data_IF_589776120267
#
_entry.id   IF_589776120267
#
_cell.length_a   1.000
_cell.length_b   1.000
_cell.length_c   1.000
_cell.angle_alpha   90.00
_cell.angle_beta   90.00
_cell.angle_gamma   90.00
#
_symmetry.space_group_name_H-M   'P 1'
#
loop_
_entity.id
_entity.type
_entity.pdbx_description
1 polymer ?
2 non-polymer ?
3 non-polymer ?
4 non-polymer ?
5 water ?
#
# COMPACT_ATOMS: atom_id res chain seq x y z
N UNK A 3 11.59 -19.68 -12.25
CA UNK A 3 10.48 -19.91 -11.33
C UNK A 3 9.56 -21.00 -11.84
N UNK A 4 8.85 -21.69 -10.93
CA UNK A 4 7.80 -22.60 -11.37
C UNK A 4 6.72 -21.89 -12.21
N UNK A 5 5.93 -22.62 -12.98
CA UNK A 5 4.80 -22.00 -13.71
C UNK A 5 3.74 -21.49 -12.77
N UNK A 6 3.16 -20.30 -12.96
CA UNK A 6 2.00 -19.89 -12.16
C UNK A 6 0.89 -20.92 -12.29
N UNK A 7 0.15 -21.11 -11.22
CA UNK A 7 -0.94 -22.09 -11.17
C UNK A 7 -2.30 -21.43 -11.26
N UNK A 8 -2.90 -21.39 -12.45
CA UNK A 8 -4.16 -20.67 -12.64
C UNK A 8 -5.33 -21.39 -11.95
N UNK A 9 -5.32 -22.72 -11.89
CA UNK A 9 -6.38 -23.43 -11.17
C UNK A 9 -6.33 -23.05 -9.69
N UNK A 10 -5.10 -23.00 -9.12
CA UNK A 10 -4.96 -22.53 -7.74
C UNK A 10 -5.38 -21.08 -7.57
N UNK A 11 -5.04 -20.20 -8.50
CA UNK A 11 -5.52 -18.80 -8.40
C UNK A 11 -7.04 -18.76 -8.45
N UNK A 12 -7.67 -19.51 -9.31
CA UNK A 12 -9.15 -19.56 -9.44
C UNK A 12 -9.74 -20.01 -8.08
N UNK A 13 -9.14 -21.02 -7.45
CA UNK A 13 -9.66 -21.49 -6.17
C UNK A 13 -9.52 -20.43 -5.08
N UNK A 14 -8.42 -19.67 -5.04
CA UNK A 14 -8.25 -18.59 -4.07
C UNK A 14 -9.38 -17.56 -4.22
N UNK A 15 -9.66 -17.10 -5.45
CA UNK A 15 -10.73 -16.11 -5.67
C UNK A 15 -12.07 -16.67 -5.26
N UNK A 16 -12.34 -17.94 -5.62
CA UNK A 16 -13.65 -18.54 -5.24
C UNK A 16 -13.75 -18.62 -3.72
N UNK A 17 -12.69 -18.97 -3.03
CA UNK A 17 -12.71 -19.01 -1.55
C UNK A 17 -12.97 -17.61 -1.00
N UNK A 18 -12.33 -16.58 -1.51
CA UNK A 18 -12.55 -15.20 -1.03
C UNK A 18 -14.02 -14.80 -1.20
N UNK A 19 -14.65 -15.14 -2.33
CA UNK A 19 -16.07 -14.82 -2.45
C UNK A 19 -16.86 -15.55 -1.38
N UNK A 20 -16.55 -16.83 -1.15
CA UNK A 20 -17.31 -17.61 -0.14
C UNK A 20 -17.16 -17.04 1.26
N UNK A 21 -16.13 -16.24 1.51
CA UNK A 21 -15.82 -15.66 2.80
C UNK A 21 -16.32 -14.21 2.93
N UNK A 22 -16.89 -13.64 1.87
CA UNK A 22 -17.58 -12.35 1.97
C UNK A 22 -17.06 -11.30 1.03
N UNK A 23 -16.08 -11.58 0.17
CA UNK A 23 -15.67 -10.57 -0.84
C UNK A 23 -16.71 -10.50 -1.95
N UNK A 24 -17.29 -9.34 -2.29
CA UNK A 24 -18.19 -9.32 -3.47
C UNK A 24 -17.50 -9.73 -4.74
N UNK A 25 -16.25 -9.33 -4.91
CA UNK A 25 -15.44 -9.59 -6.04
C UNK A 25 -13.98 -9.74 -5.65
N UNK A 26 -13.24 -10.50 -6.50
CA UNK A 26 -11.80 -10.73 -6.24
C UNK A 26 -11.15 -10.97 -7.59
N UNK A 27 -9.92 -10.47 -7.75
CA UNK A 27 -9.25 -10.65 -9.05
C UNK A 27 -7.73 -10.63 -8.85
N UNK A 28 -7.02 -11.07 -9.91
CA UNK A 28 -5.57 -11.19 -9.86
C UNK A 28 -5.02 -11.11 -11.30
N UNK A 29 -3.86 -10.41 -11.40
CA UNK A 29 -3.10 -10.35 -12.66
C UNK A 29 -1.67 -10.71 -12.38
N UNK A 30 -1.12 -11.62 -13.19
CA UNK A 30 0.30 -11.97 -13.11
C UNK A 30 0.95 -11.54 -14.42
N UNK A 31 2.09 -10.85 -14.34
CA UNK A 31 2.90 -10.63 -15.51
C UNK A 31 4.09 -11.55 -15.35
N UNK A 32 4.10 -12.65 -16.09
CA UNK A 32 5.16 -13.68 -15.97
C UNK A 32 6.14 -13.51 -17.14
N UNK A 33 7.09 -12.60 -16.98
CA UNK A 33 8.10 -12.39 -18.01
C UNK A 33 7.51 -12.23 -19.41
N UNK A 34 6.45 -11.42 -19.51
CA UNK A 34 5.83 -11.18 -20.81
C UNK A 34 4.65 -12.03 -21.21
N UNK A 35 4.25 -12.99 -20.38
CA UNK A 35 3.03 -13.78 -20.55
C UNK A 35 2.08 -13.41 -19.43
N UNK A 36 0.85 -13.04 -19.80
CA UNK A 36 -0.09 -12.51 -18.81
C UNK A 36 -0.99 -13.60 -18.32
N UNK A 37 -1.27 -13.60 -17.00
CA UNK A 37 -2.34 -14.40 -16.44
C UNK A 37 -3.37 -13.45 -15.81
N UNK A 38 -4.66 -13.67 -16.02
CA UNK A 38 -5.66 -12.74 -15.50
C UNK A 38 -6.93 -13.48 -15.18
N UNK A 39 -7.40 -13.34 -13.93
CA UNK A 39 -8.57 -14.02 -13.44
C UNK A 39 -9.39 -13.07 -12.57
N UNK A 40 -10.70 -13.23 -12.65
CA UNK A 40 -11.59 -12.42 -11.78
C UNK A 40 -12.87 -13.20 -11.48
N UNK A 41 -13.47 -13.00 -10.34
CA UNK A 41 -14.73 -13.62 -10.04
C UNK A 41 -15.58 -12.65 -9.22
N UNK A 42 -16.89 -12.62 -9.48
CA UNK A 42 -17.80 -11.78 -8.70
C UNK A 42 -18.01 -10.39 -9.28
N UNK A 43 -18.39 -9.47 -8.37
CA UNK A 43 -18.97 -8.19 -8.80
C UNK A 43 -18.15 -7.02 -8.31
N UNK A 44 -18.04 -6.03 -9.22
CA UNK A 44 -17.52 -4.69 -8.90
C UNK A 44 -18.53 -3.86 -8.12
N UNK A 45 -19.80 -4.01 -8.49
CA UNK A 45 -20.90 -3.28 -7.83
C UNK A 45 -21.95 -4.34 -7.47
N UNK A 46 -22.12 -4.58 -6.17
CA UNK A 46 -23.01 -5.65 -5.75
C UNK A 46 -24.47 -5.30 -5.89
N UNK A 47 -24.83 -4.01 -5.99
CA UNK A 47 -26.18 -3.54 -6.08
C UNK A 47 -26.64 -3.61 -7.54
N UNK A 48 -25.79 -3.19 -8.48
CA UNK A 48 -26.12 -3.28 -9.91
C UNK A 48 -25.81 -4.65 -10.50
N UNK A 49 -24.90 -5.42 -9.87
CA UNK A 49 -24.46 -6.69 -10.38
C UNK A 49 -23.36 -6.61 -11.42
N UNK A 50 -22.81 -5.42 -11.71
CA UNK A 50 -21.75 -5.33 -12.72
C UNK A 50 -20.53 -6.15 -12.31
N UNK A 51 -20.06 -7.01 -13.22
CA UNK A 51 -18.94 -7.91 -12.92
C UNK A 51 -17.62 -7.17 -12.72
N UNK A 52 -16.82 -7.71 -11.79
CA UNK A 52 -15.45 -7.20 -11.60
C UNK A 52 -14.56 -7.73 -12.69
N UNK A 53 -13.55 -6.94 -13.05
CA UNK A 53 -12.59 -7.36 -14.09
C UNK A 53 -11.22 -6.81 -13.70
N UNK A 54 -10.15 -7.39 -14.27
CA UNK A 54 -8.79 -7.03 -13.89
C UNK A 54 -8.42 -5.64 -14.42
N UNK A 55 -9.25 -4.99 -15.26
CA UNK A 55 -8.98 -3.61 -15.63
C UNK A 55 -9.68 -2.60 -14.73
N UNK A 56 -10.46 -3.03 -13.75
CA UNK A 56 -11.11 -2.07 -12.87
C UNK A 56 -10.13 -1.34 -11.98
N UNK A 57 -10.21 -0.02 -11.90
CA UNK A 57 -9.42 0.74 -10.98
C UNK A 57 -9.85 0.52 -9.54
N UNK A 58 -8.94 0.76 -8.58
CA UNK A 58 -9.28 0.56 -7.17
C UNK A 58 -8.31 1.36 -6.30
N UNK A 59 -8.64 1.46 -5.00
CA UNK A 59 -7.80 2.15 -4.03
C UNK A 59 -6.78 1.16 -3.45
N UNK A 60 -5.48 1.50 -3.58
CA UNK A 60 -4.39 0.59 -3.24
C UNK A 60 -3.95 0.67 -1.78
N UNK A 61 -4.50 1.59 -0.99
CA UNK A 61 -4.11 1.75 0.42
C UNK A 61 -2.62 1.88 0.59
N UNK A 62 -2.01 1.19 1.55
CA UNK A 62 -0.62 1.40 1.96
C UNK A 62 0.40 0.98 0.93
N UNK A 63 -0.01 0.40 -0.21
CA UNK A 63 0.87 0.28 -1.37
C UNK A 63 1.43 1.66 -1.75
N UNK A 64 0.63 2.72 -1.45
CA UNK A 64 1.04 4.10 -1.64
C UNK A 64 2.41 4.39 -1.03
N UNK A 65 2.73 3.73 0.09
CA UNK A 65 3.99 3.99 0.78
C UNK A 65 5.20 3.65 -0.10
N UNK A 66 5.06 2.66 -0.99
CA UNK A 66 6.18 2.36 -1.88
C UNK A 66 6.40 3.50 -2.88
N UNK A 67 5.32 4.12 -3.31
CA UNK A 67 5.41 5.33 -4.18
C UNK A 67 6.09 6.48 -3.43
N UNK A 68 5.67 6.73 -2.16
CA UNK A 68 6.32 7.78 -1.37
C UNK A 68 7.79 7.48 -1.15
N UNK A 69 8.12 6.20 -0.84
CA UNK A 69 9.52 5.87 -0.61
C UNK A 69 10.36 6.04 -1.86
N UNK A 70 9.85 5.71 -3.04
CA UNK A 70 10.61 5.89 -4.28
C UNK A 70 10.93 7.37 -4.44
N UNK A 71 9.93 8.26 -4.24
CA UNK A 71 10.22 9.70 -4.35
C UNK A 71 11.31 10.10 -3.35
N UNK A 72 11.20 9.71 -2.08
CA UNK A 72 12.20 10.09 -1.08
C UNK A 72 13.59 9.54 -1.44
N UNK A 73 13.68 8.31 -1.96
CA UNK A 73 15.01 7.74 -2.28
C UNK A 73 15.58 8.44 -3.49
N UNK A 74 14.75 8.92 -4.42
CA UNK A 74 15.30 9.77 -5.53
C UNK A 74 15.84 11.07 -4.94
N UNK A 75 15.18 11.64 -3.93
CA UNK A 75 15.70 12.85 -3.29
C UNK A 75 17.02 12.55 -2.61
N UNK A 76 17.20 11.34 -2.03
CA UNK A 76 18.53 10.97 -1.48
C UNK A 76 19.54 10.92 -2.60
N UNK A 77 19.23 10.27 -3.73
CA UNK A 77 20.11 10.28 -4.89
C UNK A 77 20.50 11.70 -5.33
N UNK A 78 19.57 12.65 -5.26
CA UNK A 78 19.82 14.03 -5.66
C UNK A 78 20.52 14.87 -4.60
N UNK A 79 20.81 14.29 -3.44
CA UNK A 79 21.54 15.04 -2.40
C UNK A 79 20.71 15.96 -1.55
N UNK A 80 19.38 15.82 -1.64
CA UNK A 80 18.44 16.66 -0.93
C UNK A 80 17.99 16.15 0.42
N UNK A 81 18.34 14.86 0.70
CA UNK A 81 17.84 14.16 1.89
C UNK A 81 18.88 13.18 2.34
N UNK A 82 19.18 13.09 3.60
CA UNK A 82 20.08 12.13 4.21
C UNK A 82 19.25 11.22 5.11
N UNK A 83 19.27 9.90 4.78
CA UNK A 83 18.43 9.00 5.56
C UNK A 83 18.75 8.99 7.05
N UNK A 84 19.99 9.28 7.45
CA UNK A 84 20.35 9.20 8.88
C UNK A 84 20.28 10.53 9.59
N UNK A 85 19.86 11.60 8.91
CA UNK A 85 19.57 12.87 9.60
C UNK A 85 18.24 12.82 10.32
N UNK A 86 18.12 13.66 11.34
CA UNK A 86 16.86 13.86 12.08
C UNK A 86 15.74 14.36 11.18
N UNK A 87 14.53 13.85 11.45
CA UNK A 87 13.38 14.45 10.81
C UNK A 87 13.33 15.96 11.01
N UNK A 88 13.62 16.43 12.24
CA UNK A 88 13.46 17.82 12.59
C UNK A 88 14.48 18.70 11.88
N UNK A 89 15.53 18.11 11.32
CA UNK A 89 16.47 18.89 10.50
C UNK A 89 15.72 19.50 9.32
N UNK A 90 14.77 18.74 8.76
CA UNK A 90 14.04 19.16 7.57
C UNK A 90 12.70 19.78 7.89
N UNK A 91 12.09 19.40 9.00
CA UNK A 91 10.76 19.85 9.42
C UNK A 91 10.92 20.35 10.83
N UNK A 92 11.53 21.52 11.02
CA UNK A 92 11.87 22.04 12.33
C UNK A 92 10.68 22.07 13.27
N UNK A 93 10.98 21.61 14.46
CA UNK A 93 9.98 21.61 15.53
C UNK A 93 8.89 20.57 15.37
N UNK A 94 8.93 19.65 14.40
CA UNK A 94 7.80 18.80 14.12
C UNK A 94 7.58 17.79 15.25
N UNK A 95 8.67 17.11 15.60
CA UNK A 95 8.57 16.03 16.57
C UNK A 95 9.15 16.49 17.90
N UNK A 96 8.64 15.97 19.03
CA UNK A 96 9.21 16.25 20.34
C UNK A 96 10.57 15.57 20.45
N UNK A 97 10.90 14.50 19.76
CA UNK A 97 12.23 13.88 19.80
C UNK A 97 13.01 14.19 18.54
N UNK A 98 14.08 15.03 18.76
CA UNK A 98 14.90 15.47 17.59
C UNK A 98 15.83 14.34 17.25
N UNK A 99 15.73 13.24 17.99
CA UNK A 99 16.49 12.02 17.80
C UNK A 99 15.93 11.12 16.70
N UNK A 100 14.62 11.23 16.38
CA UNK A 100 14.05 10.32 15.38
C UNK A 100 14.56 10.67 14.00
N UNK A 101 15.04 9.69 13.25
CA UNK A 101 15.60 9.98 11.94
C UNK A 101 14.68 9.57 10.78
N UNK A 102 15.06 10.04 9.57
CA UNK A 102 14.30 9.69 8.35
C UNK A 102 14.24 8.20 8.12
N UNK A 103 15.36 7.52 8.28
CA UNK A 103 15.42 6.07 8.08
C UNK A 103 14.49 5.34 9.03
N UNK A 104 14.44 5.83 10.29
CA UNK A 104 13.57 5.22 11.29
C UNK A 104 12.10 5.39 10.90
N UNK A 105 11.68 6.58 10.45
CA UNK A 105 10.26 6.71 9.97
C UNK A 105 9.98 5.80 8.79
N UNK A 106 10.93 5.72 7.83
CA UNK A 106 10.62 4.98 6.60
C UNK A 106 10.57 3.47 6.79
N UNK A 107 11.11 2.99 7.91
CA UNK A 107 11.13 1.56 8.24
C UNK A 107 10.23 1.22 9.44
N UNK A 108 9.37 2.16 9.85
CA UNK A 108 8.49 1.90 11.03
C UNK A 108 9.25 1.55 12.27
N UNK A 109 10.38 2.21 12.52
CA UNK A 109 11.14 2.05 13.76
C UNK A 109 11.20 3.36 14.54
N UNK A 110 10.25 4.28 14.36
CA UNK A 110 10.31 5.57 15.04
C UNK A 110 9.69 5.64 16.43
N UNK A 111 8.77 4.71 16.74
CA UNK A 111 7.94 4.76 17.96
C UNK A 111 6.81 5.73 17.91
N UNK A 112 6.56 6.49 16.83
CA UNK A 112 5.41 7.40 16.78
C UNK A 112 4.11 6.64 16.81
N UNK A 113 3.19 7.07 17.67
CA UNK A 113 1.90 6.42 17.82
C UNK A 113 1.05 6.49 16.54
N UNK A 114 0.36 5.44 16.17
CA UNK A 114 -0.47 5.41 14.99
C UNK A 114 -1.85 5.99 15.30
N UNK A 115 -2.08 7.26 14.87
CA UNK A 115 -3.36 7.96 15.13
C UNK A 115 -4.56 7.19 14.59
N UNK A 116 -4.39 6.32 13.58
CA UNK A 116 -5.59 5.63 13.06
C UNK A 116 -6.11 4.62 14.06
N UNK A 117 -5.30 4.16 15.04
CA UNK A 117 -5.89 3.33 16.11
C UNK A 117 -6.93 4.07 16.97
N UNK A 118 -6.87 5.41 17.01
CA UNK A 118 -7.98 6.16 17.62
C UNK A 118 -9.16 6.24 16.65
N UNK A 119 -8.91 6.45 15.37
CA UNK A 119 -10.00 6.73 14.40
C UNK A 119 -10.90 5.52 14.15
N UNK A 120 -10.31 4.31 14.10
CA UNK A 120 -11.04 3.16 13.61
C UNK A 120 -11.21 2.09 14.68
N UNK A 121 -11.24 2.47 15.96
CA UNK A 121 -11.63 1.51 17.02
C UNK A 121 -12.94 0.83 16.73
N UNK A 122 -13.88 1.55 16.14
CA UNK A 122 -15.15 1.01 15.65
C UNK A 122 -15.13 1.18 14.12
N UNK A 123 -15.25 0.09 13.34
CA UNK A 123 -14.98 0.15 11.90
C UNK A 123 -15.88 1.08 11.14
N UNK A 124 -17.20 0.86 11.18
CA UNK A 124 -18.10 1.71 10.33
C UNK A 124 -18.26 3.09 10.93
N UNK A 125 -18.46 3.26 12.25
CA UNK A 125 -18.54 4.63 12.77
C UNK A 125 -17.28 5.42 12.44
N UNK A 126 -16.09 4.82 12.55
CA UNK A 126 -14.86 5.55 12.30
C UNK A 126 -14.76 5.91 10.83
N UNK A 127 -15.15 5.02 9.90
CA UNK A 127 -15.22 5.38 8.49
C UNK A 127 -16.18 6.56 8.24
N UNK A 128 -17.37 6.50 8.83
CA UNK A 128 -18.33 7.58 8.64
C UNK A 128 -17.75 8.88 9.21
N UNK A 129 -16.93 8.81 10.25
CA UNK A 129 -16.34 10.01 10.85
C UNK A 129 -15.34 10.66 9.91
N UNK A 130 -14.48 9.88 9.24
CA UNK A 130 -13.35 10.49 8.49
C UNK A 130 -13.65 10.58 7.00
N UNK A 131 -14.68 9.92 6.43
CA UNK A 131 -14.70 9.74 4.95
C UNK A 131 -14.79 11.03 4.19
N UNK A 132 -15.43 12.03 4.76
CA UNK A 132 -15.65 13.32 4.08
C UNK A 132 -14.88 14.43 4.77
N UNK A 133 -13.85 14.09 5.55
CA UNK A 133 -13.01 15.09 6.20
C UNK A 133 -11.76 15.36 5.37
N UNK A 134 -11.30 16.60 5.40
CA UNK A 134 -10.02 16.96 4.84
C UNK A 134 -9.08 17.38 5.97
N UNK A 135 -7.94 16.69 6.07
CA UNK A 135 -6.93 16.97 7.08
C UNK A 135 -5.68 17.58 6.44
N UNK A 136 -5.00 18.46 7.14
CA UNK A 136 -3.65 18.82 6.72
C UNK A 136 -2.70 17.72 7.19
N UNK A 137 -1.48 17.71 6.65
CA UNK A 137 -0.47 16.80 7.20
C UNK A 137 -0.25 17.07 8.68
N UNK A 138 -0.13 18.37 9.01
CA UNK A 138 0.17 18.73 10.41
C UNK A 138 -0.97 18.28 11.30
N UNK A 139 -2.23 18.31 10.86
CA UNK A 139 -3.34 17.83 11.70
C UNK A 139 -3.10 16.40 12.15
N UNK A 140 -2.66 15.56 11.17
CA UNK A 140 -2.44 14.13 11.50
C UNK A 140 -1.27 13.92 12.43
N UNK A 141 -0.17 14.65 12.24
CA UNK A 141 0.95 14.57 13.19
C UNK A 141 0.51 14.98 14.61
N UNK A 142 -0.25 16.08 14.68
CA UNK A 142 -0.70 16.52 16.01
C UNK A 142 -1.53 15.43 16.67
N UNK A 143 -2.40 14.71 15.92
CA UNK A 143 -3.19 13.61 16.49
C UNK A 143 -2.29 12.51 17.01
N UNK A 144 -1.22 12.17 16.34
CA UNK A 144 -0.26 11.17 16.85
C UNK A 144 0.36 11.64 18.15
N UNK A 145 0.79 12.90 18.17
CA UNK A 145 1.58 13.41 19.30
C UNK A 145 0.71 13.63 20.54
N UNK A 146 -0.61 13.50 20.49
CA UNK A 146 -1.41 13.42 21.72
C UNK A 146 -1.00 12.22 22.57
N UNK A 147 -0.35 11.21 21.97
CA UNK A 147 0.10 10.03 22.66
C UNK A 147 1.62 10.05 22.76
N UNK A 148 2.15 9.47 23.83
CA UNK A 148 3.62 9.40 23.87
C UNK A 148 4.09 8.36 22.89
N UNK A 149 5.38 8.34 22.55
CA UNK A 149 5.93 7.26 21.71
C UNK A 149 5.79 5.91 22.40
N UNK A 150 5.76 4.90 21.55
CA UNK A 150 5.53 3.55 22.11
C UNK A 150 6.83 2.82 22.39
N UNK A 151 7.97 3.35 21.92
CA UNK A 151 9.25 2.66 22.11
C UNK A 151 10.35 3.66 21.77
N UNK A 152 11.59 3.24 22.09
CA UNK A 152 12.76 4.03 21.76
C UNK A 152 12.97 4.09 20.25
N UNK A 153 13.46 5.21 19.71
CA UNK A 153 13.74 5.26 18.28
C UNK A 153 14.74 4.18 17.91
N UNK A 154 14.41 3.56 16.79
CA UNK A 154 15.29 2.54 16.22
C UNK A 154 15.03 1.18 16.84
N UNK A 155 14.20 1.10 17.89
CA UNK A 155 14.11 -0.04 18.80
C UNK A 155 13.50 -1.32 18.23
N UNK A 156 12.33 -1.26 17.62
CA UNK A 156 11.41 -2.31 17.21
C UNK A 156 10.64 -1.97 15.96
N UNK A 157 10.17 -2.87 15.11
CA UNK A 157 9.20 -2.57 14.07
C UNK A 157 7.84 -2.31 14.76
N UNK A 158 7.23 -1.15 14.51
CA UNK A 158 5.85 -0.90 14.98
C UNK A 158 5.19 -0.09 13.89
N UNK A 159 4.25 -0.71 13.19
CA UNK A 159 3.62 0.00 12.06
C UNK A 159 2.96 1.30 12.54
N UNK A 160 3.13 2.38 11.79
CA UNK A 160 2.33 3.54 12.09
C UNK A 160 2.11 4.37 10.83
N UNK A 161 0.87 4.69 10.51
CA UNK A 161 0.60 5.61 9.40
C UNK A 161 1.31 6.95 9.60
N UNK A 162 1.51 7.39 10.84
CA UNK A 162 2.16 8.66 11.11
C UNK A 162 3.50 8.71 10.38
N UNK A 163 4.21 7.58 10.30
CA UNK A 163 5.52 7.58 9.61
C UNK A 163 5.45 8.08 8.16
N UNK A 164 4.41 7.63 7.42
CA UNK A 164 4.35 8.05 6.03
C UNK A 164 3.50 9.31 5.82
N UNK A 165 2.86 9.86 6.84
CA UNK A 165 2.46 11.25 6.89
C UNK A 165 3.72 12.14 6.93
N UNK A 166 4.67 11.82 7.84
CA UNK A 166 5.98 12.47 7.85
C UNK A 166 6.62 12.40 6.48
N UNK A 167 6.59 11.25 5.84
CA UNK A 167 7.17 11.11 4.50
C UNK A 167 6.57 12.10 3.49
N UNK A 168 5.24 12.28 3.49
CA UNK A 168 4.61 13.23 2.60
C UNK A 168 5.04 14.66 2.89
N UNK A 169 5.10 15.00 4.18
CA UNK A 169 5.57 16.33 4.57
C UNK A 169 6.99 16.60 4.14
N UNK A 170 7.83 15.57 4.22
CA UNK A 170 9.21 15.74 3.72
C UNK A 170 9.25 15.95 2.24
N UNK A 171 8.45 15.18 1.48
CA UNK A 171 8.43 15.36 0.01
C UNK A 171 8.02 16.79 -0.34
N UNK A 172 6.93 17.27 0.25
CA UNK A 172 6.43 18.59 -0.13
C UNK A 172 7.38 19.69 0.30
N UNK A 173 7.96 19.58 1.49
CA UNK A 173 8.90 20.62 2.00
C UNK A 173 10.13 20.66 1.11
N UNK A 174 10.72 19.49 0.82
CA UNK A 174 12.00 19.54 0.13
C UNK A 174 11.85 19.89 -1.34
N UNK A 175 10.73 19.62 -2.02
CA UNK A 175 10.58 19.79 -3.41
C UNK A 175 9.82 21.09 -3.73
N UNK A 176 9.07 21.63 -2.76
CA UNK A 176 8.23 22.78 -3.05
C UNK A 176 7.04 22.43 -3.90
N UNK A 177 6.73 21.13 -4.05
CA UNK A 177 5.62 20.66 -4.87
C UNK A 177 4.70 19.76 -4.04
N UNK A 178 3.50 19.58 -4.59
CA UNK A 178 2.58 18.63 -3.95
C UNK A 178 3.02 17.20 -4.19
N UNK A 179 2.59 16.29 -3.32
CA UNK A 179 2.93 14.87 -3.57
C UNK A 179 2.31 14.42 -4.90
N UNK A 180 1.11 14.92 -5.28
CA UNK A 180 0.57 14.48 -6.57
C UNK A 180 1.52 14.84 -7.71
N UNK A 181 2.05 16.07 -7.73
CA UNK A 181 2.99 16.47 -8.79
C UNK A 181 4.23 15.59 -8.78
N UNK A 182 4.80 15.29 -7.61
CA UNK A 182 6.03 14.50 -7.55
C UNK A 182 5.74 13.06 -8.00
N UNK A 183 4.63 12.45 -7.55
CA UNK A 183 4.28 11.11 -8.06
C UNK A 183 4.14 11.15 -9.57
N UNK A 184 3.43 12.15 -10.10
CA UNK A 184 3.20 12.18 -11.56
C UNK A 184 4.52 12.28 -12.31
N UNK A 185 5.37 13.22 -11.89
CA UNK A 185 6.57 13.52 -12.67
C UNK A 185 7.63 12.47 -12.51
N UNK A 186 7.73 11.84 -11.31
CA UNK A 186 8.85 10.91 -11.06
C UNK A 186 8.46 9.47 -11.32
N UNK A 187 7.16 9.14 -11.35
CA UNK A 187 6.73 7.75 -11.42
C UNK A 187 5.64 7.55 -12.45
N UNK A 188 4.48 8.19 -12.34
CA UNK A 188 3.35 7.86 -13.19
C UNK A 188 3.61 8.16 -14.66
N UNK A 189 4.12 9.31 -14.98
CA UNK A 189 4.41 9.65 -16.38
C UNK A 189 5.58 8.81 -16.90
N UNK A 190 6.77 8.71 -16.27
CA UNK A 190 7.86 7.91 -16.86
C UNK A 190 7.49 6.45 -17.10
N UNK A 191 6.65 5.86 -16.26
CA UNK A 191 6.28 4.45 -16.44
C UNK A 191 4.96 4.32 -17.22
N UNK A 192 4.40 5.44 -17.66
CA UNK A 192 3.12 5.41 -18.43
C UNK A 192 2.00 4.66 -17.68
N UNK A 193 1.83 5.01 -16.40
CA UNK A 193 0.81 4.34 -15.53
C UNK A 193 -0.53 5.04 -15.77
N UNK A 194 -1.22 4.69 -16.88
CA UNK A 194 -2.42 5.41 -17.35
C UNK A 194 -3.63 5.19 -16.47
N UNK A 195 -3.57 4.19 -15.55
CA UNK A 195 -4.67 3.92 -14.64
C UNK A 195 -4.39 4.42 -13.23
N UNK A 196 -3.30 5.15 -13.02
CA UNK A 196 -2.81 5.46 -11.68
C UNK A 196 -2.98 6.95 -11.41
N UNK A 197 -3.53 7.27 -10.23
CA UNK A 197 -3.93 8.63 -9.91
C UNK A 197 -3.69 8.89 -8.43
N UNK A 198 -3.50 10.18 -8.13
CA UNK A 198 -3.53 10.70 -6.74
C UNK A 198 -4.37 11.98 -6.80
N UNK A 199 -5.62 11.92 -6.37
CA UNK A 199 -6.64 12.93 -6.61
C UNK A 199 -7.08 13.62 -5.30
N UNK A 200 -6.49 13.25 -4.17
CA UNK A 200 -6.86 13.77 -2.86
C UNK A 200 -7.05 15.29 -2.91
N UNK A 201 -8.09 15.85 -2.31
CA UNK A 201 -9.13 15.16 -1.53
C UNK A 201 -10.38 14.79 -2.31
N UNK A 202 -10.29 14.71 -3.66
CA UNK A 202 -11.46 14.29 -4.41
C UNK A 202 -11.87 12.89 -4.00
N UNK A 203 -13.18 12.63 -4.00
CA UNK A 203 -13.78 11.37 -3.58
C UNK A 203 -14.16 10.48 -4.77
N UNK A 204 -14.10 10.97 -6.00
CA UNK A 204 -14.42 10.22 -7.20
C UNK A 204 -13.23 9.37 -7.63
N UNK A 205 -13.49 8.13 -8.03
CA UNK A 205 -12.46 7.30 -8.65
C UNK A 205 -12.60 7.44 -10.16
N UNK A 206 -11.61 7.99 -10.87
CA UNK A 206 -11.76 8.22 -12.31
C UNK A 206 -11.94 6.94 -13.06
N UNK A 207 -12.86 6.95 -14.05
CA UNK A 207 -13.02 5.82 -14.92
C UNK A 207 -13.73 4.63 -14.28
N UNK A 208 -13.80 3.52 -15.02
CA UNK A 208 -14.45 2.30 -14.52
C UNK A 208 -13.64 1.71 -13.36
N UNK A 209 -14.33 1.43 -12.26
CA UNK A 209 -13.68 1.01 -11.04
C UNK A 209 -14.49 -0.04 -10.29
N UNK A 210 -13.78 -0.78 -9.44
CA UNK A 210 -14.47 -1.62 -8.44
C UNK A 210 -14.99 -0.76 -7.32
N UNK A 211 -16.26 -0.95 -6.92
CA UNK A 211 -16.71 -0.31 -5.68
C UNK A 211 -16.11 -1.07 -4.48
N UNK A 212 -15.96 -0.38 -3.36
CA UNK A 212 -15.43 -1.00 -2.14
C UNK A 212 -16.55 -1.27 -1.14
N UNK A 213 -16.48 -2.39 -0.45
CA UNK A 213 -17.51 -2.75 0.52
C UNK A 213 -16.92 -3.06 1.87
N UNK A 214 -17.21 -2.17 2.82
CA UNK A 214 -16.67 -2.30 4.16
C UNK A 214 -17.51 -3.29 4.96
N UNK A 215 -16.85 -4.29 5.53
CA UNK A 215 -17.52 -5.25 6.40
C UNK A 215 -17.75 -4.65 7.80
N UNK A 216 -18.95 -4.67 8.34
CA UNK A 216 -19.14 -4.14 9.68
C UNK A 216 -18.55 -5.05 10.75
N UNK A 217 -18.32 -4.52 11.97
CA UNK A 217 -17.81 -5.34 13.06
C UNK A 217 -18.81 -6.38 13.55
N UNK A 218 -20.09 -6.18 13.33
CA UNK A 218 -21.09 -7.18 13.70
C UNK A 218 -21.16 -8.28 12.65
N UNK A 219 -20.95 -9.50 13.10
CA UNK A 219 -20.98 -10.64 12.19
C UNK A 219 -22.31 -10.68 11.44
N UNK A 220 -22.23 -10.88 10.11
CA UNK A 220 -23.39 -11.00 9.25
C UNK A 220 -24.06 -9.65 8.96
N UNK A 221 -23.49 -8.56 9.43
CA UNK A 221 -24.13 -7.23 9.17
C UNK A 221 -24.02 -6.84 7.71
N UNK A 222 -24.94 -5.99 7.25
CA UNK A 222 -24.99 -5.52 5.88
C UNK A 222 -23.70 -4.74 5.54
N UNK A 223 -23.21 -4.94 4.32
CA UNK A 223 -22.02 -4.24 3.85
C UNK A 223 -22.35 -2.75 3.57
N UNK A 224 -21.31 -1.94 3.78
CA UNK A 224 -21.39 -0.49 3.56
C UNK A 224 -20.58 -0.15 2.32
N UNK A 225 -21.16 0.60 1.35
CA UNK A 225 -20.42 1.08 0.20
C UNK A 225 -19.43 2.14 0.67
N UNK A 226 -18.13 1.83 0.58
CA UNK A 226 -17.10 2.75 1.08
C UNK A 226 -16.25 3.32 -0.08
N UNK A 227 -16.74 3.17 -1.32
CA UNK A 227 -15.99 3.55 -2.52
C UNK A 227 -15.48 4.98 -2.49
N UNK A 228 -16.37 5.94 -2.19
CA UNK A 228 -16.07 7.37 -2.37
C UNK A 228 -15.76 8.00 -1.05
N UNK A 229 -14.46 8.35 -0.85
CA UNK A 229 -13.99 8.98 0.38
C UNK A 229 -12.77 9.81 0.02
N UNK A 230 -12.36 10.73 0.90
CA UNK A 230 -11.22 11.57 0.62
C UNK A 230 -9.89 10.84 0.78
N UNK A 231 -9.86 9.83 1.65
CA UNK A 231 -8.64 9.16 2.10
C UNK A 231 -7.66 10.19 2.67
N UNK A 232 -8.22 11.29 3.21
CA UNK A 232 -7.36 12.36 3.76
C UNK A 232 -6.69 11.94 5.05
N UNK A 233 -7.23 10.92 5.74
CA UNK A 233 -6.57 10.39 6.93
C UNK A 233 -5.29 9.65 6.61
N UNK A 234 -5.02 9.36 5.31
CA UNK A 234 -3.80 8.60 4.96
C UNK A 234 -2.90 9.42 4.02
N UNK A 235 -3.42 10.03 2.94
CA UNK A 235 -2.64 10.84 1.99
C UNK A 235 -1.42 10.05 1.50
N UNK A 236 -0.20 10.53 1.74
CA UNK A 236 1.01 9.87 1.27
C UNK A 236 1.28 8.51 1.92
N UNK A 237 0.48 8.08 2.90
CA UNK A 237 0.52 6.74 3.47
C UNK A 237 -0.50 5.81 2.78
N UNK A 238 -1.47 6.34 1.99
CA UNK A 238 -2.52 5.45 1.50
C UNK A 238 -3.48 5.88 0.44
N UNK A 239 -3.38 7.06 -0.23
CA UNK A 239 -4.43 7.51 -1.12
C UNK A 239 -4.25 7.24 -2.63
N UNK A 240 -3.25 6.49 -3.10
CA UNK A 240 -3.15 6.24 -4.55
C UNK A 240 -4.28 5.32 -5.06
N UNK A 241 -4.72 5.62 -6.29
CA UNK A 241 -5.62 4.79 -7.09
C UNK A 241 -4.81 4.13 -8.21
N UNK A 242 -5.04 2.83 -8.47
CA UNK A 242 -4.31 2.20 -9.57
C UNK A 242 -5.09 1.01 -10.12
N UNK A 243 -4.35 0.17 -10.87
CA UNK A 243 -4.90 -1.03 -11.49
C UNK A 243 -3.89 -2.16 -11.31
N UNK A 244 -4.36 -3.39 -11.57
CA UNK A 244 -3.41 -4.53 -11.46
C UNK A 244 -2.28 -4.40 -12.47
N UNK A 245 -2.56 -3.97 -13.70
CA UNK A 245 -1.49 -3.85 -14.68
C UNK A 245 -0.48 -2.79 -14.22
N UNK A 246 -0.93 -1.64 -13.70
CA UNK A 246 -0.01 -0.60 -13.35
C UNK A 246 0.79 -0.95 -12.10
N UNK A 247 0.22 -1.62 -11.10
CA UNK A 247 1.07 -1.98 -9.93
C UNK A 247 2.09 -3.06 -10.35
N UNK A 248 1.73 -3.96 -11.25
CA UNK A 248 2.72 -4.92 -11.81
C UNK A 248 3.84 -4.17 -12.50
N UNK A 249 3.50 -3.16 -13.33
CA UNK A 249 4.54 -2.40 -14.01
C UNK A 249 5.42 -1.69 -13.00
N UNK A 250 4.84 -1.07 -11.98
CA UNK A 250 5.60 -0.32 -10.99
C UNK A 250 6.56 -1.20 -10.20
N UNK A 251 6.10 -2.32 -9.60
CA UNK A 251 7.03 -3.12 -8.78
C UNK A 251 8.03 -3.84 -9.65
N UNK A 252 7.70 -4.21 -10.91
CA UNK A 252 8.74 -4.73 -11.80
C UNK A 252 9.81 -3.71 -12.11
N UNK A 253 9.41 -2.46 -12.35
CA UNK A 253 10.39 -1.40 -12.60
C UNK A 253 11.26 -1.17 -11.37
N UNK A 254 10.64 -1.17 -10.19
CA UNK A 254 11.41 -0.96 -8.95
C UNK A 254 12.49 -2.05 -8.77
N UNK A 255 12.06 -3.31 -8.82
CA UNK A 255 13.00 -4.40 -8.48
C UNK A 255 14.05 -4.59 -9.56
N UNK A 256 13.73 -4.26 -10.82
CA UNK A 256 14.68 -4.37 -11.90
C UNK A 256 15.62 -3.17 -12.00
N UNK A 257 15.52 -2.17 -11.12
CA UNK A 257 16.51 -1.13 -10.96
C UNK A 257 16.25 0.09 -11.79
N UNK A 258 15.00 0.37 -12.18
CA UNK A 258 14.70 1.50 -13.06
C UNK A 258 14.33 2.79 -12.32
N UNK A 259 14.14 2.78 -11.01
CA UNK A 259 13.53 3.95 -10.35
C UNK A 259 14.45 4.68 -9.39
N UNK A 260 15.72 4.24 -9.24
CA UNK A 260 16.68 4.86 -8.29
C UNK A 260 18.05 4.28 -8.52
N UNK A 261 19.09 4.83 -7.89
CA UNK A 261 20.41 4.19 -7.97
C UNK A 261 20.42 2.82 -7.32
N UNK A 262 21.38 1.98 -7.74
CA UNK A 262 21.60 0.69 -7.05
C UNK A 262 21.85 0.87 -5.56
N UNK A 263 22.59 1.88 -5.14
CA UNK A 263 22.85 2.15 -3.72
C UNK A 263 21.53 2.38 -2.98
N UNK A 264 20.63 3.17 -3.54
CA UNK A 264 19.37 3.45 -2.81
C UNK A 264 18.45 2.26 -2.84
N UNK A 265 18.43 1.46 -3.91
CA UNK A 265 17.63 0.25 -3.87
C UNK A 265 18.13 -0.67 -2.77
N UNK A 266 19.46 -0.75 -2.58
CA UNK A 266 20.03 -1.61 -1.54
C UNK A 266 19.60 -1.16 -0.14
N UNK A 267 19.56 0.15 0.07
CA UNK A 267 19.07 0.69 1.35
C UNK A 267 17.60 0.29 1.52
N UNK A 268 16.83 0.36 0.43
CA UNK A 268 15.38 0.09 0.51
C UNK A 268 15.12 -1.35 0.94
N UNK A 269 16.08 -2.22 0.64
CA UNK A 269 15.96 -3.64 0.95
C UNK A 269 16.79 -4.08 2.15
N UNK A 270 17.15 -3.16 3.04
CA UNK A 270 17.75 -3.60 4.33
C UNK A 270 16.57 -3.95 5.27
N UNK A 271 16.42 -5.24 5.55
CA UNK A 271 15.23 -5.71 6.22
C UNK A 271 15.25 -5.60 7.75
N UNK A 272 14.18 -5.05 8.29
CA UNK A 272 13.85 -5.07 9.70
C UNK A 272 12.90 -6.24 9.91
N UNK A 273 13.14 -7.08 10.90
CA UNK A 273 12.19 -8.19 11.11
C UNK A 273 10.79 -7.78 11.49
N UNK A 274 9.81 -8.29 10.80
CA UNK A 274 8.38 -8.12 11.15
C UNK A 274 7.91 -9.38 11.89
N UNK A 275 8.17 -10.56 11.31
CA UNK A 275 7.86 -11.85 11.94
C UNK A 275 8.77 -12.88 11.25
N UNK A 276 8.63 -14.17 11.53
CA UNK A 276 9.59 -15.16 11.03
C UNK A 276 9.51 -15.35 9.52
N UNK A 277 8.48 -14.83 8.85
CA UNK A 277 8.41 -14.92 7.38
C UNK A 277 8.24 -13.53 6.71
N UNK A 278 8.54 -12.45 7.43
CA UNK A 278 8.34 -11.14 6.80
C UNK A 278 9.36 -10.13 7.33
N UNK A 279 9.77 -9.24 6.39
CA UNK A 279 10.61 -8.12 6.78
C UNK A 279 10.05 -6.82 6.21
N UNK A 280 10.58 -5.73 6.72
CA UNK A 280 10.20 -4.36 6.28
C UNK A 280 11.49 -3.65 5.94
N UNK A 281 11.58 -2.99 4.77
CA UNK A 281 12.76 -2.26 4.37
C UNK A 281 12.49 -0.78 4.52
N UNK A 282 12.53 -0.03 3.43
CA UNK A 282 12.13 1.37 3.44
C UNK A 282 10.91 1.53 2.51
N UNK A 283 9.72 1.53 3.09
CA UNK A 283 8.54 1.51 2.24
C UNK A 283 8.33 0.30 1.34
N UNK A 284 8.79 -0.83 1.85
CA UNK A 284 8.80 -2.05 1.06
C UNK A 284 8.72 -3.24 1.99
N UNK A 285 7.91 -4.26 1.63
CA UNK A 285 7.76 -5.48 2.41
C UNK A 285 8.43 -6.65 1.66
N UNK A 286 8.95 -7.57 2.49
CA UNK A 286 9.41 -8.85 2.00
C UNK A 286 8.52 -9.94 2.60
N UNK A 287 8.03 -10.86 1.75
CA UNK A 287 7.29 -12.01 2.24
C UNK A 287 8.01 -13.27 1.78
N UNK A 288 8.22 -14.22 2.69
CA UNK A 288 8.89 -15.49 2.41
C UNK A 288 7.84 -16.56 2.19
N UNK A 289 7.86 -17.16 1.00
CA UNK A 289 6.81 -18.10 0.56
C UNK A 289 7.21 -19.53 0.88
N UNK A 290 6.27 -20.45 0.89
CA UNK A 290 6.45 -21.78 1.42
C UNK A 290 7.53 -22.51 0.65
N UNK A 291 7.68 -22.20 -0.64
CA UNK A 291 8.55 -22.98 -1.50
C UNK A 291 9.96 -22.42 -1.47
N UNK A 292 10.23 -21.53 -0.51
CA UNK A 292 11.61 -21.03 -0.40
C UNK A 292 11.86 -19.80 -1.24
N UNK A 293 10.84 -19.22 -1.83
CA UNK A 293 11.00 -17.98 -2.63
C UNK A 293 10.67 -16.78 -1.77
N UNK A 294 11.37 -15.66 -1.79
CA UNK A 294 10.97 -14.37 -1.25
C UNK A 294 10.47 -13.45 -2.35
N UNK A 295 9.46 -12.66 -2.05
CA UNK A 295 8.94 -11.65 -3.01
C UNK A 295 8.82 -10.33 -2.26
N UNK A 296 8.73 -9.24 -3.07
CA UNK A 296 8.97 -7.88 -2.58
C UNK A 296 7.92 -6.96 -3.11
N UNK A 297 7.36 -6.10 -2.25
CA UNK A 297 6.29 -5.22 -2.71
C UNK A 297 5.53 -4.71 -1.50
N UNK A 298 4.20 -4.67 -1.56
CA UNK A 298 3.49 -4.10 -0.42
C UNK A 298 2.07 -4.62 -0.47
N UNK A 299 1.45 -4.63 0.73
CA UNK A 299 0.04 -4.86 0.94
C UNK A 299 -0.71 -3.54 1.18
N UNK A 300 -2.01 -3.54 0.94
CA UNK A 300 -2.79 -2.36 1.30
C UNK A 300 -4.14 -2.78 1.89
N UNK A 301 -4.58 -1.99 2.87
CA UNK A 301 -5.92 -2.01 3.41
C UNK A 301 -6.47 -0.61 3.45
N UNK A 302 -7.51 -0.31 2.71
CA UNK A 302 -8.26 0.94 2.83
C UNK A 302 -9.73 0.50 2.83
N UNK A 303 -10.67 1.28 3.39
CA UNK A 303 -12.01 0.72 3.57
C UNK A 303 -12.61 0.19 2.27
N UNK A 304 -12.93 -1.07 2.28
CA UNK A 304 -13.49 -1.75 1.13
C UNK A 304 -12.55 -2.37 0.14
N UNK A 305 -11.24 -2.29 0.38
CA UNK A 305 -10.25 -2.82 -0.59
C UNK A 305 -9.04 -3.43 0.11
N UNK A 306 -8.75 -4.69 -0.19
CA UNK A 306 -7.52 -5.38 0.19
C UNK A 306 -6.64 -5.62 -1.04
N UNK A 307 -5.39 -5.16 -1.02
CA UNK A 307 -4.47 -5.29 -2.13
C UNK A 307 -3.22 -6.07 -1.74
N UNK A 308 -2.73 -6.94 -2.64
CA UNK A 308 -1.39 -7.50 -2.54
C UNK A 308 -0.67 -7.16 -3.84
N UNK A 309 0.55 -6.62 -3.80
CA UNK A 309 1.26 -6.31 -5.04
C UNK A 309 2.73 -6.62 -4.78
N UNK A 310 3.25 -7.70 -5.42
CA UNK A 310 4.60 -8.21 -5.11
C UNK A 310 5.25 -8.69 -6.39
N UNK A 311 6.60 -8.60 -6.39
CA UNK A 311 7.40 -9.04 -7.56
C UNK A 311 8.55 -9.90 -7.05
N UNK A 312 9.11 -10.68 -7.98
CA UNK A 312 10.34 -11.42 -7.68
C UNK A 312 11.53 -10.47 -7.58
N UNK A 313 12.65 -10.94 -7.06
CA UNK A 313 13.82 -10.12 -6.76
C UNK A 313 14.29 -9.35 -8.01
N UNK A 314 14.22 -9.97 -9.18
CA UNK A 314 14.70 -9.35 -10.39
C UNK A 314 13.58 -8.64 -11.15
N UNK A 315 12.35 -8.61 -10.65
CA UNK A 315 11.22 -7.90 -11.27
C UNK A 315 10.62 -8.66 -12.44
N UNK A 316 11.06 -9.85 -12.79
CA UNK A 316 10.60 -10.49 -14.00
C UNK A 316 9.21 -11.13 -13.82
N UNK A 317 8.78 -11.46 -12.61
CA UNK A 317 7.39 -11.90 -12.39
C UNK A 317 6.79 -10.95 -11.36
N UNK A 318 5.60 -10.43 -11.67
CA UNK A 318 4.88 -9.57 -10.71
C UNK A 318 3.44 -10.03 -10.64
N UNK A 319 2.84 -9.85 -9.45
CA UNK A 319 1.49 -10.23 -9.18
C UNK A 319 0.76 -9.13 -8.41
N UNK A 320 -0.47 -8.81 -8.82
CA UNK A 320 -1.33 -7.91 -8.07
C UNK A 320 -2.69 -8.55 -7.93
N UNK A 321 -3.16 -8.62 -6.68
CA UNK A 321 -4.46 -9.21 -6.33
C UNK A 321 -5.27 -8.16 -5.55
N UNK A 322 -6.58 -8.17 -5.76
CA UNK A 322 -7.52 -7.22 -5.16
C UNK A 322 -8.78 -7.97 -4.76
N UNK A 323 -9.26 -7.76 -3.52
CA UNK A 323 -10.60 -8.13 -3.14
C UNK A 323 -11.29 -6.84 -2.72
N UNK A 324 -12.54 -6.59 -3.16
CA UNK A 324 -13.23 -5.34 -2.84
C UNK A 324 -14.09 -5.47 -1.55
N UNK A 325 -13.43 -6.00 -0.50
CA UNK A 325 -13.98 -5.80 0.83
C UNK A 325 -12.80 -5.49 1.77
N UNK A 326 -13.09 -5.04 2.99
CA UNK A 326 -12.10 -5.01 4.05
C UNK A 326 -12.78 -5.30 5.39
N UNK A 327 -11.99 -5.21 6.48
CA UNK A 327 -12.43 -5.65 7.82
C UNK A 327 -12.99 -7.06 7.76
N UNK A 328 -12.24 -7.93 7.05
CA UNK A 328 -12.62 -9.34 6.90
C UNK A 328 -11.32 -10.13 6.85
N UNK A 329 -10.84 -10.53 8.04
CA UNK A 329 -9.49 -11.12 8.05
C UNK A 329 -9.48 -12.45 7.31
N UNK A 330 -10.57 -13.19 7.26
CA UNK A 330 -10.51 -14.43 6.45
C UNK A 330 -10.19 -14.12 5.00
N UNK A 331 -10.86 -13.11 4.41
CA UNK A 331 -10.59 -12.67 3.03
C UNK A 331 -9.14 -12.22 2.89
N UNK A 332 -8.69 -11.38 3.85
CA UNK A 332 -7.29 -10.91 3.77
C UNK A 332 -6.34 -12.09 3.72
N UNK A 333 -6.49 -13.06 4.61
CA UNK A 333 -5.55 -14.19 4.67
C UNK A 333 -5.69 -15.05 3.42
N UNK A 334 -6.93 -15.27 2.92
CA UNK A 334 -7.09 -16.03 1.68
C UNK A 334 -6.39 -15.36 0.52
N UNK A 335 -6.54 -14.04 0.36
CA UNK A 335 -5.94 -13.38 -0.80
C UNK A 335 -4.41 -13.45 -0.78
N UNK A 336 -3.76 -13.64 0.36
CA UNK A 336 -2.32 -13.85 0.41
C UNK A 336 -1.92 -15.11 -0.33
N UNK A 337 -2.82 -16.08 -0.42
CA UNK A 337 -2.50 -17.33 -1.12
C UNK A 337 -2.27 -17.11 -2.60
N UNK A 338 -2.74 -15.98 -3.19
CA UNK A 338 -2.41 -15.73 -4.61
C UNK A 338 -0.89 -15.72 -4.82
N UNK A 339 -0.11 -15.28 -3.83
CA UNK A 339 1.34 -15.24 -3.98
C UNK A 339 1.92 -16.64 -4.09
N UNK A 340 1.39 -17.58 -3.27
CA UNK A 340 1.81 -18.98 -3.38
C UNK A 340 1.52 -19.56 -4.78
N UNK A 341 0.27 -19.41 -5.21
CA UNK A 341 -0.09 -19.97 -6.50
C UNK A 341 0.67 -19.33 -7.64
N UNK A 342 0.87 -18.01 -7.58
CA UNK A 342 1.50 -17.31 -8.70
C UNK A 342 3.01 -17.52 -8.78
N UNK A 343 3.69 -17.66 -7.63
CA UNK A 343 5.15 -17.80 -7.58
C UNK A 343 5.59 -19.24 -7.37
N UNK A 344 4.95 -19.97 -6.45
CA UNK A 344 5.39 -21.35 -6.16
C UNK A 344 4.73 -22.34 -7.08
N UNK A 345 3.59 -22.02 -7.69
CA UNK A 345 2.95 -22.93 -8.64
C UNK A 345 2.27 -24.12 -7.97
N UNK A 346 1.92 -25.09 -8.82
CA UNK A 346 1.21 -26.29 -8.34
C UNK A 346 2.10 -27.03 -7.39
N UNK A 347 1.53 -27.49 -6.28
CA UNK A 347 2.28 -28.37 -5.41
C UNK A 347 2.70 -29.66 -6.16
#
# INVERSE_FOLDING_TARGET
ADLPAPDDTGLQAVLHTALSQGAPGAMVRVDDNGTIHQLSEGVADRATGRAITTTDRFRVGSVTKSFSAVVLLQLVDEGKLDLDASVNTYLPGLLPDDRITVRQVMSHRSGLYDYTNDMFAQTVPGFESVRNKVFSYQDLITLSLKHGVTNAPGAAYSYSNTNFVVAGMLIEKLTGHSVATEYQNRIFTPLNLTDTFYVHPDTVIPGTHANGYLTPDEAGGALVDSTEQTVSWAQSAGAVISSTQDLDTFFSALMSGQLMSAAQLAQMQQWTTVNSTQGYGLGLRRRDLSCGISVYGHTGTVQGYYTYAFASKDGKRSVTALANTSNNVNVLNTMARTLESAFCGKPTT
#
